data_IF_552092214423
#
_entry.id   IF_552092214423
#
_cell.length_a   1.000
_cell.length_b   1.000
_cell.length_c   1.000
_cell.angle_alpha   90.00
_cell.angle_beta   90.00
_cell.angle_gamma   90.00
#
_symmetry.space_group_name_H-M   'P 1'
#
loop_
_entity.id
_entity.type
_entity.pdbx_description
1 polymer ?
#
# COMPACT_ATOMS: atom_id res chain seq x y z
N UNK A 1 24.18 38.07 -36.55
CA UNK A 1 24.75 39.00 -35.71
C UNK A 1 24.47 38.12 -34.27
N UNK A 2 25.23 37.39 -33.60
CA UNK A 2 25.42 36.41 -32.46
C UNK A 2 25.05 37.71 -31.21
N UNK A 3 24.14 37.37 -30.03
CA UNK A 3 24.06 38.19 -29.15
C UNK A 3 24.97 37.74 -27.86
N UNK A 4 25.87 39.18 -28.08
CA UNK A 4 26.80 38.95 -26.66
C UNK A 4 25.42 39.02 -25.65
N UNK A 5 26.22 38.92 -24.23
CA UNK A 5 25.55 39.66 -23.02
C UNK A 5 24.23 38.93 -22.43
N UNK A 6 24.87 37.81 -21.23
CA UNK A 6 24.08 37.31 -20.07
C UNK A 6 25.17 37.02 -19.28
N UNK A 7 26.37 38.28 -18.52
CA UNK A 7 26.83 37.85 -17.56
C UNK A 7 26.17 38.41 -16.17
N UNK A 8 25.96 37.18 -15.69
CA UNK A 8 25.24 37.23 -14.26
C UNK A 8 25.78 37.44 -12.87
N UNK A 9 25.75 38.31 -12.42
CA UNK A 9 26.19 39.44 -11.36
C UNK A 9 25.67 39.14 -10.17
N UNK A 10 25.24 38.30 -9.55
CA UNK A 10 24.45 37.56 -8.31
C UNK A 10 25.27 39.18 -6.99
N UNK A 11 24.00 39.60 -5.92
CA UNK A 11 24.86 40.43 -5.24
C UNK A 11 23.71 40.51 -3.99
N UNK A 12 23.21 40.42 -2.97
CA UNK A 12 22.80 39.82 -1.93
C UNK A 12 22.16 40.90 -1.12
N UNK A 13 20.93 40.09 -0.42
CA UNK A 13 20.08 40.54 0.35
C UNK A 13 20.12 42.04 0.62
N UNK A 14 18.89 42.89 0.58
CA UNK A 14 19.02 44.06 1.43
C UNK A 14 16.99 44.38 1.62
N UNK A 15 16.07 44.12 2.28
CA UNK A 15 15.01 44.60 2.65
C UNK A 15 13.87 45.34 2.01
N UNK A 16 12.91 44.42 1.70
CA UNK A 16 11.03 45.32 1.64
C UNK A 16 10.61 45.84 0.76
N UNK A 17 9.27 45.12 0.29
CA UNK A 17 8.27 44.49 -0.37
C UNK A 17 8.35 45.75 -1.39
N UNK A 18 7.92 45.71 -2.33
CA UNK A 18 7.31 45.79 -3.42
C UNK A 18 6.25 45.02 -4.43
N UNK A 19 5.25 44.66 -4.23
CA UNK A 19 4.11 43.90 -5.52
C UNK A 19 4.30 44.17 -6.76
N UNK A 20 5.18 43.76 -7.68
CA UNK A 20 5.23 43.37 -9.20
C UNK A 20 5.21 42.52 -9.81
N UNK A 21 4.53 41.63 -10.46
CA UNK A 21 4.80 40.37 -10.75
C UNK A 21 5.69 40.79 -12.71
N UNK A 22 7.12 39.77 -13.15
CA UNK A 22 6.94 39.81 -14.23
C UNK A 22 6.25 38.35 -14.75
N UNK A 23 5.49 38.48 -15.21
CA UNK A 23 5.48 37.26 -15.71
C UNK A 23 6.54 37.34 -17.16
N UNK A 24 7.45 35.89 -17.09
CA UNK A 24 8.14 36.03 -18.33
C UNK A 24 7.27 35.24 -19.60
N UNK A 25 6.79 36.09 -20.08
CA UNK A 25 5.98 35.73 -21.41
C UNK A 25 6.80 35.93 -21.99
N UNK A 26 8.13 35.55 -22.20
CA UNK A 26 9.10 34.94 -23.53
C UNK A 26 8.42 33.47 -24.40
N UNK A 27 7.95 34.29 -25.42
CA UNK A 27 7.40 33.06 -26.28
C UNK A 27 8.78 31.89 -26.03
N UNK A 28 8.19 30.41 -25.82
CA UNK A 28 9.09 29.14 -26.01
C UNK A 28 9.18 29.70 -27.58
N UNK A 29 10.84 29.74 -27.95
CA UNK A 29 11.27 29.98 -29.35
C UNK A 29 10.39 29.07 -29.81
N UNK A 30 10.03 28.72 -31.17
CA UNK A 30 9.51 27.67 -32.28
C UNK A 30 10.26 26.44 -32.00
N UNK A 31 11.30 26.48 -31.60
CA UNK A 31 12.18 25.12 -31.34
C UNK A 31 12.93 24.79 -29.77
N UNK A 32 12.04 25.39 -28.92
CA UNK A 32 12.76 25.24 -27.22
C UNK A 32 11.74 23.72 -27.12
N UNK A 33 10.32 23.92 -27.20
CA UNK A 33 9.68 23.11 -27.11
C UNK A 33 10.09 21.23 -27.81
N UNK A 34 10.49 21.68 -29.11
CA UNK A 34 10.54 20.36 -29.69
C UNK A 34 12.34 19.99 -29.67
N UNK A 35 12.82 20.85 -28.70
CA UNK A 35 14.28 20.34 -28.24
C UNK A 35 14.18 19.52 -26.63
N UNK A 36 13.23 20.22 -25.99
CA UNK A 36 12.77 19.81 -24.56
C UNK A 36 11.93 18.35 -25.06
N UNK A 37 11.61 18.06 -25.85
CA UNK A 37 10.54 16.61 -26.36
C UNK A 37 11.49 15.75 -26.91
N UNK A 38 12.72 16.22 -27.93
CA UNK A 38 13.69 15.37 -28.32
C UNK A 38 14.96 15.12 -26.96
N UNK A 39 15.05 15.88 -26.11
CA UNK A 39 15.34 15.14 -24.87
C UNK A 39 14.92 14.80 -23.73
N UNK A 40 13.88 14.69 -23.87
CA UNK A 40 12.80 13.69 -22.98
C UNK A 40 12.21 12.56 -23.45
N UNK A 41 12.31 12.87 -25.04
CA UNK A 41 12.34 11.18 -25.46
C UNK A 41 13.67 10.55 -25.65
N UNK A 42 14.82 11.21 -26.04
CA UNK A 42 16.12 10.42 -25.90
C UNK A 42 16.60 10.24 -24.22
N UNK A 43 15.80 10.90 -23.09
CA UNK A 43 15.90 10.42 -21.98
C UNK A 43 15.45 8.69 -21.46
N UNK A 44 14.13 9.27 -22.10
CA UNK A 44 13.09 7.94 -21.91
C UNK A 44 13.69 6.73 -23.33
N UNK A 45 14.63 6.76 -23.98
CA UNK A 45 14.85 5.75 -24.98
C UNK A 45 16.28 5.42 -24.18
N UNK A 46 16.95 6.04 -23.60
CA UNK A 46 17.90 5.91 -22.80
C UNK A 46 17.84 5.27 -21.65
N UNK A 47 16.95 5.59 -21.04
CA UNK A 47 16.65 4.65 -19.45
C UNK A 47 16.05 3.04 -20.09
N UNK A 48 17.48 1.98 -19.80
CA UNK A 48 17.79 0.86 -20.46
C UNK A 48 16.24 0.18 -19.32
N UNK A 49 15.32 -0.61 -20.59
CA UNK A 49 14.10 -1.57 -19.63
C UNK A 49 14.57 -1.92 -18.81
N UNK A 50 13.63 -2.70 -17.81
CA UNK A 50 13.85 -3.74 -16.70
C UNK A 50 14.62 -4.74 -16.94
N UNK A 51 14.32 -5.54 -18.22
CA UNK A 51 15.09 -6.89 -18.67
C UNK A 51 16.48 -6.20 -18.73
N UNK A 52 16.78 -5.24 -19.88
CA UNK A 52 18.17 -4.97 -20.05
C UNK A 52 18.86 -4.43 -19.19
N UNK A 53 18.40 -3.87 -18.16
CA UNK A 53 19.14 -3.87 -16.76
C UNK A 53 19.42 -4.94 -16.16
N UNK A 54 18.41 -6.16 -16.25
CA UNK A 54 19.18 -7.57 -15.45
C UNK A 54 19.85 -7.87 -15.90
N UNK A 55 20.14 -7.97 -17.08
CA UNK A 55 21.01 -8.55 -18.21
C UNK A 55 21.79 -7.83 -18.37
N UNK A 56 22.49 -6.86 -17.84
CA UNK A 56 23.49 -5.85 -17.79
C UNK A 56 24.21 -6.44 -16.42
N UNK A 57 23.25 -6.58 -15.56
CA UNK A 57 23.59 -6.29 -14.22
C UNK A 57 23.98 -8.12 -13.70
N UNK A 58 23.40 -8.94 -14.24
CA UNK A 58 23.77 -10.57 -14.56
C UNK A 58 25.42 -10.58 -15.44
N UNK A 59 25.24 -10.11 -16.47
CA UNK A 59 26.79 -9.60 -17.33
C UNK A 59 27.68 -9.19 -16.96
N UNK A 60 27.63 -7.99 -15.81
CA UNK A 60 28.77 -7.56 -14.85
C UNK A 60 29.45 -8.21 -13.81
N UNK A 61 27.99 -8.81 -12.92
CA UNK A 61 28.65 -9.78 -11.67
C UNK A 61 29.00 -11.01 -12.87
N UNK A 62 29.11 -11.68 -13.48
CA UNK A 62 29.77 -12.61 -14.29
C UNK A 62 31.13 -12.41 -14.53
N UNK A 63 31.17 -10.98 -15.01
CA UNK A 63 32.53 -10.60 -15.40
C UNK A 63 33.22 -10.47 -14.21
N UNK A 64 32.82 -9.64 -13.44
CA UNK A 64 33.48 -8.98 -11.72
C UNK A 64 34.36 -10.53 -11.27
N UNK A 65 33.28 -11.53 -10.75
CA UNK A 65 33.41 -13.10 -10.70
C UNK A 65 34.20 -13.62 -11.11
N UNK A 66 34.68 -13.24 -12.41
CA UNK A 66 35.96 -13.74 -13.05
C UNK A 66 37.05 -13.29 -12.85
N UNK A 67 36.85 -11.58 -12.91
CA UNK A 67 38.01 -10.70 -12.49
C UNK A 67 38.60 -10.85 -11.23
N UNK A 68 37.82 -11.21 -10.00
CA UNK A 68 38.02 -11.43 -8.79
C UNK A 68 38.69 -12.81 -8.72
N UNK A 69 38.19 -14.05 -9.69
CA UNK A 69 39.28 -15.19 -9.65
C UNK A 69 40.49 -14.85 -10.39
N UNK A 70 40.71 -14.24 -11.08
CA UNK A 70 41.82 -14.12 -11.99
C UNK A 70 43.26 -12.91 -10.74
N UNK A 71 42.10 -11.77 -10.37
CA UNK A 71 43.20 -11.03 -9.36
C UNK A 71 43.38 -12.21 -8.25
N UNK A 72 43.13 -13.29 -7.18
CA UNK A 72 43.21 -13.84 -6.40
C UNK A 72 44.18 -14.94 -7.62
N UNK A 73 44.00 -15.66 -8.09
CA UNK A 73 45.63 -16.03 -8.75
C UNK A 73 46.93 -15.36 -8.81
N UNK A 74 46.44 -14.31 -8.96
CA UNK A 74 47.51 -13.82 -9.07
C UNK A 74 48.40 -13.16 -8.55
N UNK A 75 47.56 -13.04 -7.52
CA UNK A 75 47.90 -12.97 -5.42
C UNK A 75 49.07 -14.14 -4.94
N UNK A 76 48.30 -15.63 -5.52
CA UNK A 76 48.92 -16.40 -4.90
C UNK A 76 50.06 -16.54 -5.74
N UNK A 77 50.13 -16.86 -6.99
CA UNK A 77 51.35 -16.51 -8.28
C UNK A 77 52.35 -15.92 -7.92
N UNK A 78 52.04 -14.56 -7.32
CA UNK A 78 53.69 -13.67 -6.67
C UNK A 78 53.88 -13.97 -5.23
N UNK A 79 52.82 -14.86 -4.66
CA UNK A 79 53.49 -15.39 -2.83
C UNK A 79 54.51 -15.98 -3.61
N UNK A 80 53.78 -17.05 -4.07
CA UNK A 80 54.81 -18.21 -4.42
C UNK A 80 56.21 -17.86 -4.84
N UNK A 81 56.41 -16.75 -6.04
CA UNK A 81 57.40 -16.33 -6.32
C UNK A 81 58.00 -15.53 -5.56
N UNK A 82 57.31 -14.49 -4.52
CA UNK A 82 58.15 -13.79 -3.65
C UNK A 82 58.47 -14.87 -2.32
N UNK A 83 58.49 -16.26 -1.87
CA UNK A 83 58.39 -17.28 -1.20
C UNK A 83 59.82 -18.16 -2.27
N UNK A 84 59.58 -18.09 -3.59
CA UNK A 84 60.59 -19.12 -3.77
C UNK A 84 62.22 -18.45 -3.79
N UNK A 85 61.68 -17.11 -4.27
CA UNK A 85 63.27 -15.78 -4.62
C UNK A 85 63.69 -15.62 -3.11
N UNK A 86 63.01 -16.23 -1.95
CA UNK A 86 63.86 -15.11 -0.71
C UNK A 86 64.39 -16.67 0.20
N UNK A 87 63.46 -17.80 0.30
CA UNK A 87 63.60 -19.04 1.02
C UNK A 87 64.27 -19.90 0.54
N UNK A 88 63.94 -20.06 -0.64
CA UNK A 88 63.82 -21.30 -1.53
C UNK A 88 65.63 -21.57 -2.11
N UNK A 89 66.05 -19.99 -2.32
CA UNK A 89 67.43 -19.77 -3.45
C UNK A 89 68.35 -19.43 -2.43
N UNK A 90 69.84 -20.19 -2.74
CA UNK A 90 70.69 -20.25 -1.99
C UNK A 90 71.18 -19.07 -2.10
N UNK A 91 71.12 -18.37 -3.31
CA UNK A 91 71.35 -16.90 -3.48
C UNK A 91 70.15 -15.68 -3.61
N UNK A 92 70.09 -14.83 -2.76
CA UNK A 92 68.58 -13.87 -3.19
C UNK A 92 69.08 -12.85 -4.25
N UNK A 93 68.36 -12.46 -4.90
CA UNK A 93 67.81 -11.78 -6.33
C UNK A 93 67.07 -10.91 -5.24
N UNK A 94 67.63 -9.63 -4.59
CA UNK A 94 66.66 -8.26 -4.64
C UNK A 94 65.81 -8.04 -5.70
N UNK A 95 66.41 -7.87 -6.88
CA UNK A 95 66.12 -7.11 -7.59
C UNK A 95 64.58 -8.16 -7.93
N UNK A 96 64.84 -9.34 -8.33
CA UNK A 96 63.64 -9.97 -8.66
C UNK A 96 62.28 -9.79 -7.75
N UNK A 97 62.91 -10.05 -6.13
CA UNK A 97 62.05 -10.01 -5.17
C UNK A 97 61.31 -8.68 -4.98
N UNK A 98 62.00 -7.76 -4.87
CA UNK A 98 61.34 -6.03 -5.50
C UNK A 98 60.09 -6.14 -6.64
N UNK A 99 60.52 -6.65 -7.64
CA UNK A 99 59.43 -6.78 -8.90
C UNK A 99 58.27 -7.99 -8.33
N UNK A 100 58.80 -9.29 -7.43
CA UNK A 100 57.50 -9.61 -7.19
C UNK A 100 56.38 -8.88 -6.06
N UNK A 101 57.29 -8.29 -5.21
CA UNK A 101 56.70 -7.54 -4.15
C UNK A 101 55.61 -6.37 -4.84
N UNK A 102 55.91 -5.68 -5.90
CA UNK A 102 55.03 -4.83 -6.59
C UNK A 102 53.90 -4.75 -7.01
N UNK A 103 54.19 -5.93 -7.78
CA UNK A 103 53.44 -7.61 -9.01
C UNK A 103 52.17 -7.68 -7.80
N UNK A 104 52.92 -7.94 -6.70
CA UNK A 104 51.90 -8.46 -5.49
C UNK A 104 51.36 -7.54 -4.82
N UNK A 105 51.39 -6.74 -4.63
CA UNK A 105 50.54 -5.48 -3.81
C UNK A 105 49.71 -4.65 -5.05
N UNK A 106 50.09 -4.71 -6.26
CA UNK A 106 49.17 -4.48 -7.31
C UNK A 106 47.94 -5.37 -7.06
N UNK A 107 47.91 -6.78 -6.86
CA UNK A 107 47.31 -7.72 -7.49
C UNK A 107 46.25 -7.61 -5.85
N UNK A 108 46.90 -7.50 -4.59
CA UNK A 108 45.38 -7.03 -3.48
C UNK A 108 45.14 -5.67 -3.85
N UNK A 109 45.60 -4.87 -4.55
CA UNK A 109 44.59 -3.39 -4.63
C UNK A 109 43.84 -3.52 -5.58
N UNK A 110 43.93 -4.36 -6.23
CA UNK A 110 42.98 -4.92 -7.87
C UNK A 110 42.13 -5.86 -7.25
N UNK A 111 42.52 -6.46 -6.23
CA UNK A 111 41.68 -7.66 -5.82
C UNK A 111 40.62 -6.63 -4.55
N UNK A 112 41.25 -5.99 -4.01
CA UNK A 112 40.19 -5.12 -3.23
C UNK A 112 39.28 -4.17 -3.66
N UNK A 113 40.20 -3.26 -5.36
CA UNK A 113 39.05 -2.61 -5.92
C UNK A 113 37.85 -3.40 -6.46
N UNK A 114 37.83 -4.35 -7.21
CA UNK A 114 37.00 -5.37 -7.88
C UNK A 114 36.18 -6.09 -6.76
N UNK A 115 36.44 -6.24 -5.53
CA UNK A 115 35.50 -6.70 -4.13
C UNK A 115 34.62 -5.57 -3.58
N UNK A 116 34.92 -4.23 -3.88
CA UNK A 116 34.12 -3.37 -3.28
C UNK A 116 32.95 -3.09 -4.97
N UNK A 117 33.67 -3.30 -5.96
CA UNK A 117 32.74 -2.98 -7.25
C UNK A 117 31.69 -3.82 -7.07
N UNK A 118 32.28 -5.33 -6.57
CA UNK A 118 31.17 -6.44 -6.28
C UNK A 118 30.14 -6.32 -5.38
N UNK A 119 30.44 -5.64 -4.37
CA UNK A 119 29.39 -4.94 -2.93
C UNK A 119 29.01 -3.99 -3.71
N UNK A 120 29.00 -2.60 -4.20
CA UNK A 120 27.88 -1.96 -4.59
C UNK A 120 27.00 -2.38 -5.64
N UNK A 121 27.52 -3.62 -6.51
CA UNK A 121 26.61 -4.35 -7.38
C UNK A 121 25.80 -4.89 -6.68
N UNK A 122 25.78 -5.61 -5.02
CA UNK A 122 25.01 -6.52 -4.76
C UNK A 122 24.26 -5.66 -4.03
N UNK A 123 24.42 -4.58 -3.65
CA UNK A 123 23.85 -3.68 -2.94
C UNK A 123 22.48 -3.26 -3.35
N UNK A 124 23.02 -2.43 -5.28
CA UNK A 124 21.98 -2.54 -5.96
C UNK A 124 20.99 -3.30 -6.13
N UNK A 125 21.29 -5.00 -6.18
CA UNK A 125 20.39 -5.91 -6.95
C UNK A 125 18.97 -5.87 -6.04
N UNK A 126 19.86 -5.69 -4.34
CA UNK A 126 19.15 -6.43 -2.79
C UNK A 126 18.15 -4.66 -2.74
N UNK A 127 18.31 -3.25 -3.20
CA UNK A 127 17.40 -2.55 -3.19
C UNK A 127 15.97 -2.86 -3.89
N UNK A 128 16.34 -3.08 -5.40
CA UNK A 128 15.14 -3.69 -6.06
C UNK A 128 14.61 -4.82 -5.75
N UNK A 129 15.06 -5.69 -5.30
CA UNK A 129 14.35 -6.77 -4.36
C UNK A 129 13.85 -6.79 -3.21
N UNK A 130 13.94 -5.61 -2.81
CA UNK A 130 13.57 -5.11 -1.30
C UNK A 130 12.29 -4.45 -1.52
N UNK A 131 12.81 -3.04 -3.02
CA UNK A 131 11.54 -2.85 -3.31
C UNK A 131 9.95 -3.46 -3.65
N UNK A 132 10.05 -4.82 -4.27
CA UNK A 132 9.76 -5.26 -4.88
C UNK A 132 8.79 -6.28 -3.81
N UNK A 133 9.70 -6.43 -2.65
CA UNK A 133 8.96 -6.87 -1.18
C UNK A 133 8.33 -6.37 -0.51
N UNK A 134 8.80 -5.02 -0.75
CA UNK A 134 8.06 -3.84 -0.04
C UNK A 134 6.43 -3.52 -0.81
N UNK A 135 6.66 -3.70 -1.96
CA UNK A 135 5.17 -3.92 -2.78
C UNK A 135 4.58 -4.93 -2.44
N UNK A 136 4.89 -5.88 -2.66
CA UNK A 136 4.19 -6.85 -2.29
C UNK A 136 3.38 -7.08 -0.80
N UNK A 137 4.05 -6.58 0.10
CA UNK A 137 3.49 -6.18 1.46
C UNK A 137 2.58 -5.43 1.59
N UNK A 138 2.57 -4.45 0.95
CA UNK A 138 1.87 -2.86 0.95
C UNK A 138 0.74 -3.42 -0.03
N UNK A 139 0.48 -4.36 -0.45
CA UNK A 139 -0.36 -4.88 -1.70
C UNK A 139 -1.17 -5.84 -0.62
N UNK A 140 -0.68 -6.81 0.08
CA UNK A 140 -1.54 -7.22 1.31
C UNK A 140 -2.12 -6.49 2.00
N UNK A 141 -1.08 -5.57 3.11
CA UNK A 141 -2.09 -4.33 3.83
C UNK A 141 -3.40 -3.33 3.39
N UNK A 142 -3.04 -3.10 1.96
CA UNK A 142 -3.97 -2.41 1.21
C UNK A 142 -5.34 -3.61 1.06
N UNK A 143 -4.97 -4.70 0.74
CA UNK A 143 -6.20 -5.56 0.29
C UNK A 143 -6.80 -5.90 1.69
N UNK A 144 -6.30 -6.16 3.03
CA UNK A 144 -6.76 -6.29 4.28
C UNK A 144 -7.35 -4.99 4.91
N UNK A 145 -7.22 -3.86 4.35
CA UNK A 145 -7.65 -2.34 4.75
C UNK A 145 -8.89 -2.58 4.05
N UNK A 146 -8.72 -2.97 2.81
CA UNK A 146 -10.18 -2.75 1.79
C UNK A 146 -11.02 -3.72 2.04
N UNK A 147 -11.00 -4.70 2.35
CA UNK A 147 -11.91 -5.92 3.11
C UNK A 147 -12.40 -5.50 4.34
N UNK A 148 -11.51 -4.66 5.48
CA UNK A 148 -11.91 -4.09 6.40
C UNK A 148 -13.08 -2.86 6.10
N UNK A 149 -13.06 -2.33 4.99
CA UNK A 149 -13.60 -1.16 4.76
C UNK A 149 -14.52 -1.33 4.60
N UNK A 150 -15.19 -2.59 3.56
CA UNK A 150 -16.23 -2.96 2.78
C UNK A 150 -17.18 -3.70 3.80
N UNK A 151 -16.57 -4.67 5.17
CA UNK A 151 -17.28 -4.95 6.13
C UNK A 151 -18.10 -4.23 6.76
N UNK A 152 -16.94 -2.42 6.92
CA UNK A 152 -17.40 -1.77 8.48
C UNK A 152 -18.89 -0.97 7.15
N UNK A 153 -18.53 -1.16 6.03
CA UNK A 153 -19.49 -0.67 4.86
C UNK A 153 -21.01 -0.94 5.31
N UNK A 154 -20.89 -2.43 4.77
CA UNK A 154 -21.94 -3.71 5.17
C UNK A 154 -22.83 -3.37 6.64
N UNK A 155 -21.59 -3.19 7.86
CA UNK A 155 -22.42 -2.83 9.22
C UNK A 155 -23.07 -2.16 9.02
N UNK A 156 -22.57 -0.87 8.15
CA UNK A 156 -23.40 0.50 8.59
C UNK A 156 -24.44 0.50 7.71
N UNK A 157 -24.86 -0.14 6.23
CA UNK A 157 -25.45 -0.24 5.84
C UNK A 157 -26.77 -1.32 6.36
N UNK A 158 -26.05 -2.37 6.88
CA UNK A 158 -27.35 -3.09 7.50
C UNK A 158 -27.56 -2.15 9.12
N UNK A 159 -27.55 -0.78 9.76
CA UNK A 159 -27.58 -0.01 10.64
C UNK A 159 -28.81 0.79 10.39
N UNK A 160 -27.94 1.57 8.86
CA UNK A 160 -29.22 2.15 7.94
C UNK A 160 -30.38 1.74 8.10
N UNK A 161 -30.62 0.36 7.68
CA UNK A 161 -32.11 -0.52 7.30
C UNK A 161 -32.54 -0.60 8.05
N UNK A 162 -32.03 -0.66 9.32
CA UNK A 162 -32.49 -1.25 10.71
C UNK A 162 -33.59 0.15 11.32
N UNK A 163 -32.64 1.30 11.11
CA UNK A 163 -33.34 2.54 11.25
C UNK A 163 -34.09 3.33 10.91
N UNK A 164 -34.20 2.37 9.34
CA UNK A 164 -35.79 2.99 8.48
C UNK A 164 -36.68 2.12 8.22
N UNK A 165 -36.18 0.97 8.99
CA UNK A 165 -37.43 -0.04 9.57
C UNK A 165 -38.40 0.28 10.69
N UNK A 166 -37.17 0.81 11.78
CA UNK A 166 -37.58 1.95 13.29
C UNK A 166 -38.38 2.91 12.71
N UNK A 167 -38.02 3.74 11.68
CA UNK A 167 -38.46 5.13 11.48
C UNK A 167 -40.55 4.53 10.69
N UNK A 168 -40.34 3.53 9.57
CA UNK A 168 -41.45 3.35 9.10
C UNK A 168 -42.41 2.66 10.05
N UNK A 169 -41.88 2.04 11.63
CA UNK A 169 -42.86 1.80 12.49
C UNK A 169 -43.16 2.33 13.22
N UNK A 170 -42.19 3.62 13.09
CA UNK A 170 -42.48 5.05 14.68
C UNK A 170 -43.98 5.55 13.67
N UNK A 171 -43.71 5.78 12.08
CA UNK A 171 -44.35 6.48 11.02
C UNK A 171 -46.06 5.60 11.00
N UNK A 172 -45.84 4.35 10.93
CA UNK A 172 -47.05 3.57 11.24
C UNK A 172 -47.92 3.70 12.93
N UNK A 173 -47.15 3.69 14.02
CA UNK A 173 -47.64 3.82 15.15
C UNK A 173 -48.92 4.58 15.45
N UNK A 174 -48.80 5.85 15.23
CA UNK A 174 -49.85 6.87 14.64
C UNK A 174 -51.52 6.78 14.43
N UNK A 175 -51.11 6.13 13.25
CA UNK A 175 -52.26 5.61 12.69
C UNK A 175 -53.34 3.92 12.91
N UNK A 176 -51.88 3.18 13.75
CA UNK A 176 -52.72 2.34 14.11
C UNK A 176 -53.32 2.17 15.61
N UNK A 177 -52.73 3.43 16.53
CA UNK A 177 -53.63 3.97 17.28
C UNK A 177 -54.56 4.54 17.18
N UNK A 178 -54.87 5.33 16.30
CA UNK A 178 -55.98 5.92 15.89
C UNK A 178 -57.30 5.07 15.46
N UNK A 179 -57.09 3.59 14.80
CA UNK A 179 -58.25 2.97 14.21
C UNK A 179 -58.10 2.14 15.27
N UNK A 180 -57.24 1.82 16.12
CA UNK A 180 -57.84 0.78 17.10
C UNK A 180 -58.71 1.67 18.54
N UNK A 181 -58.07 3.07 18.17
CA UNK A 181 -59.25 3.80 19.25
C UNK A 181 -60.46 3.99 18.51
N UNK A 182 -60.74 4.10 16.99
CA UNK A 182 -61.80 4.35 16.32
C UNK A 182 -62.76 2.90 16.57
N UNK A 183 -62.18 2.20 16.54
CA UNK A 183 -62.49 0.85 16.53
C UNK A 183 -63.17 0.50 17.76
N UNK A 184 -62.50 0.57 19.16
CA UNK A 184 -63.08 0.86 20.46
C UNK A 184 -64.11 2.22 20.67
N UNK A 185 -64.19 3.00 19.66
CA UNK A 185 -65.27 4.23 20.18
C UNK A 185 -66.49 3.64 18.96
N UNK A 186 -66.54 2.88 17.91
CA UNK A 186 -67.16 2.63 17.47
C UNK A 186 -68.08 1.23 18.32
N UNK A 187 -67.60 0.20 18.77
CA UNK A 187 -67.41 -0.87 18.96
C UNK A 187 -68.68 -0.41 21.15
N UNK A 188 -68.07 0.84 21.74
CA UNK A 188 -68.58 0.82 22.53
C UNK A 188 -70.07 2.22 22.54
N UNK A 189 -70.29 2.68 21.01
CA UNK A 189 -71.24 3.12 20.78
C UNK A 189 -72.20 2.06 20.15
N UNK A 190 -71.71 0.89 19.43
CA UNK A 190 -72.94 -0.33 19.23
C UNK A 190 -73.04 -1.01 20.54
N UNK A 191 -72.48 -0.62 21.65
CA UNK A 191 -73.10 -1.32 22.55
C UNK A 191 -73.75 -0.78 23.47
N UNK A 192 -73.29 0.44 23.29
CA UNK A 192 -74.71 1.94 24.24
C UNK A 192 -76.09 1.66 23.06
N UNK A 193 -75.69 1.79 21.75
CA UNK A 193 -77.17 1.30 21.13
C UNK A 193 -77.89 0.01 21.47
N UNK A 194 -76.91 -0.78 21.57
CA UNK A 194 -77.68 -2.18 22.54
C UNK A 194 -78.84 -2.07 23.57
N UNK A 195 -77.59 -1.60 24.26
CA UNK A 195 -77.83 -1.51 25.55
C UNK A 195 -79.60 0.04 25.75
N UNK A 196 -79.18 0.79 24.61
CA UNK A 196 -80.71 1.35 24.98
C UNK A 196 -81.53 1.30 23.67
N UNK A 197 -81.43 0.04 23.03
CA UNK A 197 -82.08 -0.78 22.25
C UNK A 197 -83.50 -1.91 23.16
N UNK A 198 -82.62 -2.59 24.30
CA UNK A 198 -83.09 -3.73 25.48
C UNK A 198 -84.19 -2.90 26.23
N UNK A 199 -84.33 -1.41 26.45
CA UNK A 199 -85.61 -0.88 27.08
C UNK A 199 -86.69 -1.50 27.19
N UNK A 200 -86.76 -1.98 26.10
CA UNK A 200 -88.44 -3.07 25.68
C UNK A 200 -87.93 -4.60 25.07
N UNK A 201 -87.73 -5.26 26.05
CA UNK A 201 -88.23 -6.55 26.04
C UNK A 201 -87.85 -7.25 27.58
N UNK A 202 -88.69 -8.09 28.03
CA UNK A 202 -89.05 -8.87 28.86
C UNK A 202 -88.74 -10.40 28.38
N UNK A 203 -87.86 -11.27 29.19
CA UNK A 203 -87.74 -12.52 28.82
C UNK A 203 -86.56 -13.29 29.00
N UNK A 204 -85.88 -13.95 30.91
CA UNK A 204 -85.66 -14.60 31.04
C UNK A 204 -84.40 -15.74 29.89
N UNK A 205 -83.75 -15.46 30.91
CA UNK A 205 -82.83 -17.00 31.36
C UNK A 205 -82.17 -17.60 30.60
N UNK A 206 -80.74 -17.83 30.17
CA UNK A 206 -79.33 -18.56 30.92
C UNK A 206 -78.18 -18.40 30.63
N UNK A 207 -77.68 -18.02 31.80
CA UNK A 207 -75.92 -18.93 31.68
C UNK A 207 -75.74 -20.28 32.39
N UNK A 208 -74.54 -21.13 32.04
CA UNK A 208 -73.22 -20.55 31.21
C UNK A 208 -72.78 -21.48 30.55
N UNK A 209 -71.88 -21.30 30.14
CA UNK A 209 -70.69 -22.63 29.66
C UNK A 209 -69.14 -21.51 29.47
N UNK A 210 -67.93 -21.69 30.12
CA UNK A 210 -66.64 -21.62 30.11
C UNK A 210 -65.96 -22.46 28.96
N UNK A 211 -65.28 -21.96 28.62
CA UNK A 211 -63.49 -22.80 28.48
C UNK A 211 -62.58 -21.66 28.00
N UNK A 212 -61.73 -21.67 29.01
CA UNK A 212 -60.06 -21.18 28.04
C UNK A 212 -59.45 -22.70 28.41
N UNK A 213 -58.16 -23.09 27.82
CA UNK A 213 -56.77 -22.69 28.18
C UNK A 213 -55.95 -22.37 27.11
N UNK A 214 -55.35 -21.78 27.32
CA UNK A 214 -53.70 -21.80 27.24
C UNK A 214 -53.20 -22.46 26.32
N UNK A 215 -52.28 -21.85 25.57
CA UNK A 215 -51.72 -22.36 24.66
C UNK A 215 -49.90 -21.15 24.65
N UNK A 216 -49.08 -21.31 25.80
CA UNK A 216 -47.79 -21.27 25.09
C UNK A 216 -46.64 -21.88 24.67
N UNK A 217 -46.44 -21.08 23.32
CA UNK A 217 -45.05 -22.17 22.67
C UNK A 217 -44.27 -21.27 22.02
N UNK A 218 -43.13 -21.19 23.06
CA UNK A 218 -42.17 -20.09 22.63
C UNK A 218 -41.55 -20.56 21.49
N UNK A 219 -40.75 -19.58 20.32
CA UNK A 219 -39.59 -20.27 19.42
C UNK A 219 -38.67 -19.34 19.99
N UNK A 220 -37.66 -20.19 20.38
CA UNK A 220 -36.44 -19.56 20.66
C UNK A 220 -35.37 -19.09 19.70
N UNK A 221 -34.68 -18.04 19.24
CA UNK A 221 -33.72 -17.62 18.67
C UNK A 221 -32.28 -18.39 19.14
N UNK A 222 -31.99 -19.84 17.76
CA UNK A 222 -30.60 -19.86 18.11
C UNK A 222 -29.16 -18.81 18.06
N UNK A 223 -28.68 -18.81 19.25
CA UNK A 223 -27.16 -18.32 18.84
C UNK A 223 -26.25 -19.28 18.49
N UNK A 224 -25.37 -19.09 18.04
CA UNK A 224 -23.99 -20.06 17.66
C UNK A 224 -23.17 -18.74 18.64
N UNK A 225 -22.47 -19.54 19.45
CA UNK A 225 -21.16 -19.15 20.34
C UNK A 225 -20.62 -20.73 20.40
N UNK A 226 -19.64 -21.16 19.68
CA UNK A 226 -18.53 -21.93 20.15
C UNK A 226 -17.46 -20.99 19.91
N UNK A 227 -16.64 -21.32 21.20
CA UNK A 227 -15.80 -21.14 21.63
C UNK A 227 -14.30 -21.17 20.55
N UNK A 228 -13.10 -20.45 20.76
CA UNK A 228 -11.49 -20.54 20.86
C UNK A 228 -11.41 -22.00 21.06
N UNK A 229 -10.10 -22.21 20.42
CA UNK A 229 -8.89 -23.24 20.75
C UNK A 229 -7.93 -23.04 19.74
N UNK A 230 -7.08 -21.97 20.05
CA UNK A 230 -5.15 -22.57 20.71
C UNK A 230 -5.19 -23.56 19.48
N UNK A 231 -3.99 -23.47 18.46
CA UNK A 231 -2.91 -23.46 18.59
C UNK A 231 -1.56 -22.82 17.35
#
# INVERSE_FOLDING_TARGET
MPCDFCRSKERHQGTRNDVLSPRPSCCPPQGAGCTALVVAVVARKLELTKAEKHVHNFMMDTQLTKRIKNAAANVLRETWLIYKHTKLLKKIDHAKVRKHQRKFLQAIHQLRSVKMEQRKLSDQANTLVDLSKMQNVMYDLITELNDRSEDLEKQIGSLESKLERLTASFNSLPLLVADTLRQQQQQLLSAIIEARGVSVAVGTTHTPLSDSPIGVSSTSFPTPYTSSSSC
#
